data_IF_636164666672
#
_entry.id   IF_636164666672
#
_cell.length_a   1.000
_cell.length_b   1.000
_cell.length_c   1.000
_cell.angle_alpha   90.00
_cell.angle_beta   90.00
_cell.angle_gamma   90.00
#
_symmetry.space_group_name_H-M   'P 1'
#
loop_
_entity.id
_entity.type
_entity.pdbx_description
1 polymer ?
#
# COMPACT_ATOMS: atom_id res chain seq x y z
N UNK A 1 -4.55 -18.08 -1.14
CA UNK A 1 -3.18 -17.58 -1.59
C UNK A 1 -3.36 -16.38 -2.35
N UNK A 2 -2.49 -15.05 -1.96
CA UNK A 2 -2.47 -14.12 -3.21
C UNK A 2 -2.46 -13.99 -4.12
N UNK A 3 -3.32 -14.37 -4.96
CA UNK A 3 -3.00 -14.40 -6.63
C UNK A 3 -2.49 -13.06 -7.25
N UNK A 4 -1.46 -13.19 -8.22
CA UNK A 4 -0.45 -11.80 -8.18
C UNK A 4 -1.58 -11.77 -9.73
N UNK A 5 -0.87 -10.26 -10.71
CA UNK A 5 -1.28 -9.74 -11.53
C UNK A 5 -0.47 -9.63 -12.51
N UNK A 6 -0.18 -9.19 -13.36
CA UNK A 6 1.08 -9.04 -14.41
C UNK A 6 1.07 -7.31 -14.42
N UNK A 7 1.89 -6.91 -14.48
CA UNK A 7 1.99 -5.38 -14.30
C UNK A 7 2.58 -5.07 -16.05
N UNK A 8 2.39 -3.36 -16.27
CA UNK A 8 3.09 -3.18 -17.48
C UNK A 8 4.68 -3.71 -17.91
N UNK A 9 5.49 -3.82 -16.44
CA UNK A 9 6.76 -4.05 -17.28
C UNK A 9 6.63 -5.73 -17.56
N UNK A 10 5.46 -6.44 -17.19
CA UNK A 10 5.99 -7.76 -17.67
C UNK A 10 6.09 -8.52 -15.84
N UNK A 11 6.44 -7.95 -14.77
CA UNK A 11 6.23 -8.25 -13.63
C UNK A 11 5.04 -8.66 -12.56
N UNK A 12 4.62 -9.70 -12.01
CA UNK A 12 3.75 -10.01 -11.05
C UNK A 12 3.69 -9.26 -9.94
N UNK A 13 2.76 -8.51 -9.44
CA UNK A 13 2.02 -7.73 -8.55
C UNK A 13 1.32 -8.09 -7.60
N UNK A 14 1.22 -7.36 -6.86
CA UNK A 14 0.11 -7.75 -5.62
C UNK A 14 -1.46 -7.21 -6.50
N UNK A 15 -2.23 -8.17 -6.29
CA UNK A 15 -3.83 -7.92 -6.99
C UNK A 15 -3.95 -6.56 -6.10
N UNK A 16 -4.09 -6.21 -4.87
CA UNK A 16 -4.73 -4.83 -4.20
C UNK A 16 -3.70 -3.48 -5.13
N UNK A 17 -2.58 -3.79 -5.37
CA UNK A 17 -1.87 -2.75 -5.98
C UNK A 17 -2.75 -1.82 -7.34
N UNK A 18 -3.73 -3.08 -7.96
CA UNK A 18 -4.64 -2.49 -9.17
C UNK A 18 -5.79 -1.64 -8.48
N UNK A 19 -6.26 -1.62 -7.66
CA UNK A 19 -7.46 -0.38 -7.03
C UNK A 19 -7.33 1.09 -7.77
N UNK A 20 -6.59 1.35 -7.60
CA UNK A 20 -6.23 3.12 -8.06
C UNK A 20 -4.77 3.27 -8.87
N UNK A 21 -4.65 4.26 -9.31
CA UNK A 21 -3.60 3.95 -10.63
C UNK A 21 -2.18 4.48 -9.17
N UNK A 22 -2.55 5.33 -8.67
CA UNK A 22 -1.57 5.68 -7.21
C UNK A 22 -1.09 4.14 -6.56
N UNK A 23 -2.38 3.64 -6.30
CA UNK A 23 -1.47 2.08 -5.20
C UNK A 23 -0.60 1.59 -5.83
N UNK A 24 -0.33 1.93 -7.35
CA UNK A 24 0.94 0.98 -8.00
C UNK A 24 2.19 1.75 -7.72
N UNK A 25 2.22 3.06 -8.20
CA UNK A 25 3.75 3.64 -7.95
C UNK A 25 3.96 3.95 -6.01
N UNK A 26 2.77 3.59 -4.92
CA UNK A 26 3.22 3.47 -3.88
C UNK A 26 3.53 1.78 -3.38
N UNK A 27 2.60 0.62 -4.06
CA UNK A 27 3.75 -0.44 -3.92
C UNK A 27 4.71 -0.76 -4.48
N UNK A 28 5.16 -0.21 -5.49
CA UNK A 28 6.61 -0.38 -6.09
C UNK A 28 7.53 0.68 -5.22
N UNK A 29 7.49 1.08 -4.65
CA UNK A 29 8.20 2.69 -3.88
C UNK A 29 8.42 2.45 -2.62
N UNK A 30 7.46 2.17 -2.04
CA UNK A 30 7.25 2.03 -0.70
C UNK A 30 6.86 1.21 0.16
N UNK A 31 5.74 0.66 -0.62
CA UNK A 31 4.98 -0.49 0.36
C UNK A 31 6.08 -1.60 0.42
N UNK A 32 6.18 -2.26 2.07
CA UNK A 32 6.94 -3.32 2.29
C UNK A 32 8.70 -2.55 2.09
N UNK A 33 9.21 -1.82 1.94
CA UNK A 33 10.56 -1.08 2.14
C UNK A 33 10.64 -0.66 3.42
N UNK A 34 11.82 -1.04 3.75
CA UNK A 34 12.16 -0.52 4.91
C UNK A 34 12.45 0.99 5.59
N UNK A 35 11.85 1.50 6.64
CA UNK A 35 11.71 2.87 7.10
C UNK A 35 12.76 2.89 8.57
N UNK A 36 13.82 3.50 8.90
CA UNK A 36 14.64 3.46 9.90
C UNK A 36 14.15 4.93 10.78
N UNK A 37 13.13 6.02 10.24
CA UNK A 37 13.77 7.29 10.65
C UNK A 37 12.30 7.32 11.44
N UNK A 38 11.57 7.67 12.70
CA UNK A 38 10.91 7.80 13.77
C UNK A 38 9.63 8.51 13.28
N UNK A 39 9.95 9.49 12.10
CA UNK A 39 9.23 10.56 12.00
C UNK A 39 8.66 10.07 10.82
N UNK A 40 8.83 9.17 9.73
CA UNK A 40 8.13 8.64 8.67
C UNK A 40 7.19 7.17 9.09
N UNK A 41 8.49 6.80 10.29
CA UNK A 41 7.79 5.74 10.73
C UNK A 41 6.12 5.99 11.51
N UNK A 42 6.31 7.13 12.29
CA UNK A 42 5.04 7.53 12.91
C UNK A 42 3.57 8.16 12.08
N UNK A 43 4.28 8.76 11.31
CA UNK A 43 3.33 9.50 9.83
C UNK A 43 2.68 8.13 9.61
N UNK A 44 3.51 7.06 8.94
CA UNK A 44 2.87 5.61 8.33
C UNK A 44 2.04 4.79 9.00
N UNK A 45 2.40 5.17 10.52
CA UNK A 45 1.32 4.29 11.59
C UNK A 45 -0.14 5.23 11.99
N UNK A 46 0.26 6.51 11.97
CA UNK A 46 -0.76 7.69 11.84
C UNK A 46 -1.90 7.45 10.88
N UNK A 47 -1.64 7.32 9.41
CA UNK A 47 -2.10 6.74 8.33
C UNK A 47 -2.72 6.20 8.44
N UNK A 48 -2.34 4.66 8.82
CA UNK A 48 -2.91 3.33 8.91
C UNK A 48 -3.97 3.42 10.25
N UNK A 49 -3.98 4.27 11.10
CA UNK A 49 -4.98 4.52 12.22
C UNK A 49 -5.77 5.01 11.77
N UNK A 50 -5.89 5.86 10.95
CA UNK A 50 -7.18 6.68 10.41
C UNK A 50 -8.12 5.64 9.15
N UNK A 51 -7.27 4.86 8.67
CA UNK A 51 -7.97 4.06 7.63
C UNK A 51 -8.64 2.90 8.14
N UNK A 52 -8.27 2.80 9.65
CA UNK A 52 -9.19 1.82 10.18
C UNK A 52 -10.09 2.53 10.72
N UNK A 53 -9.79 3.78 10.68
CA UNK A 53 -11.22 4.59 11.99
C UNK A 53 -12.32 4.75 10.48
N UNK A 54 -12.31 4.42 9.79
CA UNK A 54 -13.39 4.79 8.95
C UNK A 54 -14.86 3.84 9.05
N UNK A 55 -15.30 4.92 9.69
CA UNK A 55 -17.43 4.61 10.12
C UNK A 55 -17.30 4.05 8.14
N UNK A 56 -18.08 2.71 8.03
CA UNK A 56 -18.81 2.00 7.46
C UNK A 56 -19.83 2.89 7.85
N UNK A 57 -20.67 3.34 7.04
CA UNK A 57 -22.24 3.40 7.17
C UNK A 57 -23.24 1.92 7.47
N UNK A 58 -22.96 0.99 8.84
CA UNK A 58 -23.70 -0.01 9.86
C UNK A 58 -23.89 0.26 10.96
#
# INVERSE_FOLDING_TARGET
MSTTISGADGKPRCRWCAITAEFLDYHDTEWGFPVSNDYPLFEKLNLKSFQCAGYGPD
#
